data_IF_641741012616
#
_entry.id   IF_641741012616
#
_cell.length_a   1.000
_cell.length_b   1.000
_cell.length_c   1.000
_cell.angle_alpha   90.00
_cell.angle_beta   90.00
_cell.angle_gamma   90.00
#
_symmetry.space_group_name_H-M   'P 1'
#
loop_
_entity.id
_entity.type
_entity.pdbx_description
1 polymer ?
#
# COMPACT_ATOMS: atom_id res chain seq x y z
N UNK A 1 -7.08 -20.02 -9.16
CA UNK A 1 -7.31 -18.56 -9.27
C UNK A 1 -7.56 -18.37 -8.07
N UNK A 2 -7.35 -17.01 -7.63
CA UNK A 2 -8.03 -16.32 -6.74
C UNK A 2 -9.62 -16.12 -7.13
N UNK A 3 -10.50 -16.31 -6.54
CA UNK A 3 -12.06 -15.94 -6.58
C UNK A 3 -11.81 -14.43 -6.65
N UNK A 4 -11.53 -13.33 -6.03
CA UNK A 4 -11.23 -11.78 -6.57
C UNK A 4 -10.07 -11.62 -6.24
N UNK A 5 -9.32 -10.50 -7.00
CA UNK A 5 -8.11 -9.41 -6.53
C UNK A 5 -8.56 -8.19 -6.58
N UNK A 6 -7.98 -7.51 -5.60
CA UNK A 6 -8.34 -6.45 -4.67
C UNK A 6 -6.70 -5.77 -4.88
N UNK A 7 -7.21 -4.15 -5.55
CA UNK A 7 -6.07 -3.59 -6.10
C UNK A 7 -6.54 -2.41 -5.20
N UNK A 8 -5.26 -1.98 -4.16
CA UNK A 8 -5.23 -0.86 -3.49
C UNK A 8 -3.79 0.33 -4.17
N UNK A 9 -4.58 1.30 -5.06
CA UNK A 9 -4.09 2.11 -5.70
C UNK A 9 -3.12 2.67 -5.07
N UNK A 10 -1.88 2.91 -5.63
CA UNK A 10 -0.70 4.46 -5.11
C UNK A 10 -1.75 5.91 -4.83
N UNK A 11 -1.33 6.75 -4.27
CA UNK A 11 -2.11 7.70 -4.43
C UNK A 11 -2.47 8.94 -5.51
N UNK A 12 -3.56 8.99 -6.16
CA UNK A 12 -3.67 9.74 -7.00
C UNK A 12 -3.21 8.91 -8.53
N UNK A 13 -3.22 7.73 -8.54
CA UNK A 13 -2.78 6.87 -9.31
C UNK A 13 -4.18 7.02 -10.60
N UNK A 14 -4.09 7.19 -11.86
CA UNK A 14 -4.90 7.56 -13.00
C UNK A 14 -5.02 6.13 -13.59
N UNK A 15 -6.24 6.24 -14.25
CA UNK A 15 -6.90 4.80 -14.05
C UNK A 15 -6.28 4.03 -15.74
N UNK A 16 -5.38 5.27 -16.32
CA UNK A 16 -4.36 3.96 -17.84
C UNK A 16 -2.82 3.52 -16.65
N UNK A 17 -2.71 3.69 -15.20
CA UNK A 17 -1.49 3.30 -14.86
C UNK A 17 -2.07 1.82 -14.36
N UNK A 18 -3.13 1.86 -13.47
CA UNK A 18 -4.20 0.41 -12.93
C UNK A 18 -4.40 -0.41 -14.01
N UNK A 19 -5.00 0.66 -15.32
CA UNK A 19 -5.48 -0.78 -16.16
C UNK A 19 -3.94 -1.90 -16.97
N UNK A 20 -2.85 -1.29 -16.49
CA UNK A 20 -1.95 -2.26 -17.16
C UNK A 20 -1.58 -3.54 -16.07
N UNK A 21 -1.68 -3.59 -15.10
CA UNK A 21 -2.05 -4.30 -13.48
C UNK A 21 -2.79 -4.87 -14.01
N UNK A 22 -4.03 -4.47 -14.10
CA UNK A 22 -5.77 -5.41 -14.55
C UNK A 22 -4.75 -6.53 -15.33
N UNK A 23 -4.72 -5.63 -17.07
CA UNK A 23 -4.08 -6.88 -18.00
C UNK A 23 -2.90 -7.79 -17.63
N UNK A 24 -2.30 -7.47 -16.76
CA UNK A 24 -1.43 -8.80 -16.60
C UNK A 24 -2.29 -9.78 -15.79
N UNK A 25 -3.00 -8.90 -14.53
CA UNK A 25 -3.72 -9.84 -13.90
C UNK A 25 -4.58 -11.12 -14.86
N UNK A 26 -5.90 -10.45 -15.52
CA UNK A 26 -6.44 -10.88 -16.54
C UNK A 26 -5.65 -12.28 -17.15
N UNK A 27 -4.12 -11.75 -17.77
CA UNK A 27 -3.66 -12.58 -18.44
C UNK A 27 -2.98 -13.71 -17.32
N UNK A 28 -2.90 -13.60 -15.79
CA UNK A 28 -2.02 -14.63 -15.08
C UNK A 28 -3.69 -15.41 -13.96
N UNK A 29 -4.86 -14.97 -14.13
CA UNK A 29 -5.77 -15.18 -13.44
C UNK A 29 -6.96 -15.17 -14.49
N UNK A 30 -7.60 -15.84 -15.69
CA UNK A 30 -8.22 -15.44 -16.65
C UNK A 30 -9.32 -15.81 -16.07
N UNK A 31 -10.70 -14.92 -15.94
CA UNK A 31 -12.08 -14.99 -15.16
C UNK A 31 -11.94 -14.58 -13.85
N UNK A 32 -10.75 -14.22 -13.07
CA UNK A 32 -11.18 -13.51 -11.78
C UNK A 32 -11.64 -11.93 -11.92
N UNK A 33 -12.50 -12.07 -10.86
CA UNK A 33 -13.23 -10.37 -10.61
C UNK A 33 -11.98 -9.87 -9.87
N UNK A 34 -12.16 -8.73 -10.59
CA UNK A 34 -11.09 -7.24 -10.31
C UNK A 34 -11.76 -6.37 -9.69
N UNK A 35 -11.60 -5.99 -8.23
CA UNK A 35 -11.96 -4.97 -7.13
C UNK A 35 -10.87 -3.60 -7.56
N UNK A 36 -11.12 -2.79 -7.89
CA UNK A 36 -9.96 -1.27 -7.71
C UNK A 36 -10.59 -0.22 -6.82
N UNK A 37 -9.88 -0.07 -5.98
CA UNK A 37 -9.78 0.65 -4.44
C UNK A 37 -9.24 2.37 -4.98
N UNK A 38 -9.31 3.13 -5.49
CA UNK A 38 -8.24 3.88 -5.58
C UNK A 38 -8.20 4.99 -4.29
N UNK A 39 -6.80 5.39 -4.45
CA UNK A 39 -6.85 6.53 -3.63
C UNK A 39 -6.32 7.78 -3.54
N UNK A 40 -6.67 8.78 -2.82
CA UNK A 40 -6.69 10.16 -3.29
C UNK A 40 -5.95 11.04 -2.37
N UNK A 41 -5.27 12.04 -2.31
CA UNK A 41 -4.31 13.12 -1.60
C UNK A 41 -5.54 13.20 -0.13
N UNK A 42 -6.78 13.65 -0.72
CA UNK A 42 -7.80 13.93 0.44
C UNK A 42 -8.28 12.62 1.08
N UNK A 43 -7.90 11.71 0.87
CA UNK A 43 -7.96 10.46 1.72
C UNK A 43 -6.96 10.39 3.04
N UNK A 44 -5.84 10.63 2.44
CA UNK A 44 -4.51 10.71 3.36
C UNK A 44 -4.30 11.78 4.61
N UNK A 45 -4.84 13.21 4.29
CA UNK A 45 -5.01 14.89 4.44
C UNK A 45 -5.87 15.16 4.91
N UNK A 46 -6.90 14.70 4.98
CA UNK A 46 -8.71 15.41 5.40
C UNK A 46 -9.29 14.42 5.39
N UNK A 47 -10.02 13.53 5.15
CA UNK A 47 -10.63 12.36 5.79
C UNK A 47 -10.46 11.44 6.86
N UNK A 48 -11.48 11.43 7.42
CA UNK A 48 -10.70 10.10 9.01
C UNK A 48 -10.91 9.37 8.89
N UNK A 49 -10.68 8.05 9.60
CA UNK A 49 -10.67 6.90 9.03
C UNK A 49 -12.42 6.42 9.25
N UNK A 50 -13.09 6.69 10.07
CA UNK A 50 -14.59 6.32 9.84
C UNK A 50 -15.14 6.46 8.40
N UNK A 51 -14.95 8.04 8.10
CA UNK A 51 -15.24 8.71 6.50
C UNK A 51 -14.70 7.19 5.48
N UNK A 52 -13.36 7.13 5.75
CA UNK A 52 -12.72 6.37 4.23
C UNK A 52 -13.71 4.68 4.66
N UNK A 53 -13.80 4.15 6.02
CA UNK A 53 -14.53 3.14 6.40
C UNK A 53 -16.09 3.27 5.70
N UNK A 54 -16.81 4.22 5.97
CA UNK A 54 -17.97 4.38 5.18
C UNK A 54 -18.55 4.50 4.04
N UNK A 55 -17.40 5.00 2.97
CA UNK A 55 -16.72 4.93 1.62
C UNK A 55 -17.14 3.51 0.98
N UNK A 56 -16.28 2.89 1.91
CA UNK A 56 -16.00 1.72 1.50
C UNK A 56 -17.18 0.30 1.88
N UNK A 57 -18.09 0.47 2.23
CA UNK A 57 -18.94 -0.34 2.56
C UNK A 57 -19.26 -0.25 1.51
N UNK A 58 -19.90 0.08 -0.03
CA UNK A 58 -20.13 -1.12 -1.46
C UNK A 58 -19.26 -2.59 -1.31
N UNK A 59 -17.88 -1.91 -1.21
CA UNK A 59 -16.86 -2.90 -1.30
C UNK A 59 -16.77 -4.20 -0.18
N UNK A 60 -17.76 -4.19 0.61
CA UNK A 60 -17.72 -5.17 1.57
C UNK A 60 -18.90 -5.69 1.55
N UNK A 61 -19.91 -5.35 0.98
CA UNK A 61 -21.20 -6.30 0.77
C UNK A 61 -20.80 -6.68 -0.75
N UNK A 62 -19.89 -7.51 -1.02
CA UNK A 62 -19.35 -8.28 -2.32
C UNK A 62 -19.41 -9.93 -1.80
N UNK A 63 -20.14 -10.66 -2.78
CA UNK A 63 -19.87 -12.24 -2.37
C UNK A 63 -18.98 -12.47 -1.38
N UNK A 64 -19.15 -13.61 -0.85
CA UNK A 64 -18.63 -14.41 0.21
C UNK A 64 -17.52 -14.96 -0.61
N UNK A 65 -16.53 -14.40 -0.95
CA UNK A 65 -15.02 -14.84 -1.45
C UNK A 65 -14.52 -14.90 -0.12
N UNK A 66 -13.52 -16.13 -0.65
CA UNK A 66 -12.79 -16.72 0.60
C UNK A 66 -11.38 -17.05 0.27
N UNK A 67 -10.94 -16.70 -1.20
CA UNK A 67 -9.74 -16.92 -1.52
C UNK A 67 -9.08 -15.11 -1.96
N UNK A 68 -9.05 -14.13 -1.27
CA UNK A 68 -8.67 -13.27 -1.59
C UNK A 68 -7.13 -12.66 -2.38
N UNK A 69 -7.09 -12.36 -3.59
CA UNK A 69 -4.95 -11.85 -3.54
C UNK A 69 -5.60 -10.09 -3.34
N UNK A 70 -4.83 -9.51 -2.72
CA UNK A 70 -4.93 -8.63 -2.02
C UNK A 70 -3.78 -7.88 -2.63
N UNK A 71 -3.26 -6.41 -3.66
CA UNK A 71 -2.81 -6.34 -4.36
C UNK A 71 -2.68 -4.55 -3.52
N UNK A 72 -1.37 -3.84 -2.42
CA UNK A 72 -1.17 -2.69 -2.00
C UNK A 72 -0.31 -1.88 -2.58
N UNK A 73 -0.43 -1.05 -3.14
CA UNK A 73 0.42 -0.01 -3.70
C UNK A 73 0.93 0.91 -2.64
N UNK A 74 2.08 1.60 -2.22
CA UNK A 74 2.27 2.13 -1.74
C UNK A 74 1.65 2.81 -0.34
N UNK A 75 2.29 3.94 0.83
CA UNK A 75 1.65 4.25 1.89
C UNK A 75 0.05 4.26 1.63
N UNK A 76 -0.36 5.21 0.47
CA UNK A 76 -1.66 5.17 -0.17
C UNK A 76 -2.38 3.87 -0.32
N UNK A 77 -2.17 2.99 -0.59
CA UNK A 77 -3.02 1.63 -1.47
C UNK A 77 -2.82 0.78 0.33
N UNK A 78 -1.97 0.57 0.92
CA UNK A 78 -1.51 0.10 2.38
C UNK A 78 -2.71 1.20 3.03
N UNK A 79 -3.18 2.17 3.33
CA UNK A 79 -3.84 2.32 4.07
C UNK A 79 -5.36 2.37 3.86
N UNK A 80 -5.70 2.36 2.43
CA UNK A 80 -6.88 1.95 2.02
C UNK A 80 -7.18 0.24 2.26
N UNK A 81 -6.01 -0.41 2.06
CA UNK A 81 -6.13 -1.57 2.52
C UNK A 81 -6.69 -1.75 3.76
N UNK A 82 -5.80 -1.26 4.50
CA UNK A 82 -6.49 -1.39 6.36
C UNK A 82 -7.97 -0.91 6.59
N UNK A 83 -8.09 0.37 5.68
CA UNK A 83 -9.73 0.55 6.10
C UNK A 83 -10.30 -0.13 5.59
N UNK A 84 -10.50 -0.98 4.71
CA UNK A 84 -11.28 -2.18 4.04
C UNK A 84 -11.55 -3.39 5.14
N UNK A 85 -10.38 -3.77 5.63
CA UNK A 85 -10.15 -4.63 6.22
C UNK A 85 -10.54 -4.14 7.91
N UNK A 86 -10.67 -3.09 8.03
CA UNK A 86 -11.60 -2.33 9.38
C UNK A 86 -13.07 -2.17 9.33
N UNK A 87 -13.32 -2.24 7.28
CA UNK A 87 -14.66 -2.01 7.21
C UNK A 87 -15.65 -3.16 7.25
N UNK A 88 -14.97 -4.25 6.55
CA UNK A 88 -15.29 -5.67 7.07
C UNK A 88 -15.35 -6.44 8.00
N UNK A 89 -14.37 -5.90 8.70
CA UNK A 89 -14.61 -6.58 10.40
C UNK A 89 -16.00 -6.11 11.02
N UNK A 90 -16.22 -4.70 10.90
CA UNK A 90 -17.43 -4.02 11.40
C UNK A 90 -18.53 -4.55 10.63
N UNK A 91 -18.69 -4.76 9.66
CA UNK A 91 -19.82 -5.50 9.06
C UNK A 91 -20.36 -6.46 9.47
N UNK A 92 -19.10 -7.47 9.70
CA UNK A 92 -19.42 -8.87 10.21
C UNK A 92 -19.04 -8.92 11.70
N UNK A 93 -19.65 -7.85 12.23
CA UNK A 93 -19.66 -7.67 14.17
C UNK A 93 -18.34 -8.08 14.86
N UNK A 94 -17.54 -7.96 13.97
CA UNK A 94 -16.16 -8.29 14.50
C UNK A 94 -15.98 -10.18 14.51
N UNK A 95 -16.72 -10.58 13.83
CA UNK A 95 -16.54 -11.99 13.89
C UNK A 95 -15.60 -13.00 12.85
N UNK A 96 -15.41 -11.97 11.96
CA UNK A 96 -14.12 -13.07 11.30
C UNK A 96 -13.13 -11.46 10.12
N UNK A 97 -11.97 -11.45 10.08
CA UNK A 97 -11.17 -10.73 9.00
C UNK A 97 -11.93 -11.09 7.84
N UNK A 98 -11.12 -9.80 6.79
CA UNK A 98 -11.46 -10.33 5.48
C UNK A 98 -10.26 -11.35 5.25
N UNK A 99 -10.93 -12.28 4.07
CA UNK A 99 -10.56 -13.24 3.61
C UNK A 99 -9.50 -13.09 2.69
N UNK A 100 -7.86 -12.38 3.10
CA UNK A 100 -6.81 -12.29 1.84
C UNK A 100 -6.18 -14.05 2.26
N UNK A 101 -5.89 -14.49 1.18
CA UNK A 101 -4.77 -15.68 1.09
C UNK A 101 -3.97 -15.19 0.34
N UNK A 102 -3.38 -13.95 0.16
CA UNK A 102 -2.30 -13.37 -0.24
C UNK A 102 -1.63 -12.25 -0.48
N UNK A 103 -1.21 -11.69 0.30
CA UNK A 103 -0.93 -10.34 -0.12
C UNK A 103 0.53 -10.01 -1.18
N UNK A 104 0.49 -8.70 -1.87
CA UNK A 104 1.30 -8.39 -3.05
C UNK A 104 1.34 -6.62 -1.89
N UNK A 105 2.81 -6.52 -1.50
CA UNK A 105 3.34 -4.93 -1.08
C UNK A 105 3.89 -4.21 -2.28
N UNK A 106 3.51 -3.36 -2.93
CA UNK A 106 4.19 -2.69 -3.77
C UNK A 106 4.83 -1.71 -3.71
N UNK A 107 6.32 -1.41 -3.39
CA UNK A 107 6.79 -0.03 -2.64
C UNK A 107 5.93 0.56 -1.41
N UNK A 108 5.65 -0.51 -0.58
CA UNK A 108 5.13 -0.15 1.15
C UNK A 108 5.44 -1.53 2.10
N UNK A 109 5.40 -1.46 3.53
CA UNK A 109 4.80 -0.21 4.10
C UNK A 109 6.61 0.70 4.29
N UNK A 110 6.74 1.79 4.49
CA UNK A 110 7.93 2.58 4.65
C UNK A 110 7.72 3.19 6.39
N UNK A 111 8.35 3.86 7.05
CA UNK A 111 8.28 4.55 7.69
C UNK A 111 8.13 6.29 7.46
N UNK A 112 7.18 7.34 8.48
CA UNK A 112 7.62 8.20 8.62
C UNK A 112 8.62 9.21 8.00
N UNK A 113 8.87 9.73 6.88
CA UNK A 113 10.28 10.70 6.69
C UNK A 113 9.55 12.18 6.35
N UNK A 114 9.88 12.72 6.72
CA UNK A 114 10.42 14.04 6.34
C UNK A 114 11.31 13.87 4.99
N UNK A 115 12.17 14.18 4.48
CA UNK A 115 12.88 13.51 3.23
C UNK A 115 11.70 13.26 2.13
N UNK A 116 10.63 11.92 2.26
CA UNK A 116 9.59 11.41 1.72
C UNK A 116 8.52 12.49 1.37
N UNK A 117 7.86 13.19 2.24
CA UNK A 117 6.80 14.33 2.41
C UNK A 117 7.72 15.21 1.48
N UNK A 118 8.79 15.70 1.46
CA UNK A 118 9.68 17.07 0.11
C UNK A 118 9.43 16.19 -0.85
N UNK A 119 9.84 14.92 -0.94
CA UNK A 119 10.33 14.20 -2.64
C UNK A 119 8.50 13.96 -3.03
N UNK A 120 7.46 13.64 -2.12
CA UNK A 120 6.17 13.75 -2.93
C UNK A 120 5.62 14.74 -2.54
N UNK A 121 5.73 15.84 -2.21
CA UNK A 121 5.69 17.29 -2.79
C UNK A 121 6.39 18.16 -3.55
N UNK A 122 7.60 17.96 -4.07
CA UNK A 122 8.01 18.26 -5.55
C UNK A 122 7.67 17.45 -7.05
N UNK A 123 7.01 16.35 -6.26
CA UNK A 123 6.48 15.78 -7.62
C UNK A 123 4.90 16.26 -8.02
N UNK A 124 4.41 16.88 -6.83
CA UNK A 124 3.00 17.31 -7.00
C UNK A 124 2.94 18.64 -7.71
N UNK A 125 4.25 19.63 -7.63
CA UNK A 125 4.79 20.72 -8.38
C UNK A 125 4.81 20.75 -9.84
N UNK A 126 4.66 21.48 -10.54
CA UNK A 126 4.94 21.58 -12.33
C UNK A 126 6.19 21.28 -12.18
N UNK A 127 6.55 20.46 -13.13
CA UNK A 127 8.09 20.44 -13.48
C UNK A 127 9.19 21.06 -13.85
N UNK A 128 8.60 22.71 -14.13
CA UNK A 128 9.73 24.10 -14.78
C UNK A 128 10.10 24.24 -13.78
N UNK A 129 11.72 24.43 -14.05
CA UNK A 129 12.47 25.28 -12.92
C UNK A 129 12.20 25.90 -11.94
N UNK A 130 11.19 27.14 -12.73
CA UNK A 130 10.69 28.33 -11.76
C UNK A 130 9.54 27.99 -10.41
N UNK A 131 9.05 26.74 -11.02
CA UNK A 131 8.12 26.45 -9.82
C UNK A 131 8.91 25.82 -8.90
N UNK A 132 9.56 24.31 -9.34
CA UNK A 132 10.52 23.84 -8.61
C UNK A 132 11.54 24.85 -7.55
N UNK A 133 11.84 25.74 -7.98
CA UNK A 133 12.70 26.53 -7.58
C UNK A 133 12.31 27.91 -6.17
N UNK A 134 11.10 28.03 -6.60
CA UNK A 134 10.10 28.69 -5.32
C UNK A 134 9.34 27.98 -4.69
N UNK A 135 8.41 26.74 -5.47
CA UNK A 135 7.56 26.48 -4.27
C UNK A 135 8.08 25.07 -4.14
N UNK A 136 9.46 24.50 -4.17
CA UNK A 136 9.84 23.70 -3.21
C UNK A 136 10.50 24.16 -1.92
N UNK A 137 11.44 25.09 -1.73
CA UNK A 137 11.54 25.77 -0.32
C UNK A 137 10.44 26.29 0.40
N UNK A 138 9.45 26.58 -0.06
CA UNK A 138 8.39 26.68 0.79
C UNK A 138 7.50 25.95 0.82
N UNK A 139 7.28 25.13 0.32
CA UNK A 139 6.64 24.10 0.91
C UNK A 139 7.55 22.72 1.62
N UNK A 140 8.59 22.87 1.52
CA UNK A 140 9.45 22.08 2.53
C UNK A 140 9.48 22.69 3.66
N UNK A 141 9.41 23.98 3.70
CA UNK A 141 9.37 24.72 4.97
C UNK A 141 8.10 24.54 5.66
N UNK A 142 6.77 24.81 5.01
CA UNK A 142 5.09 24.09 5.27
C UNK A 142 5.72 22.83 5.88
N UNK A 143 6.24 21.94 5.28
CA UNK A 143 5.64 20.84 5.98
C UNK A 143 6.36 20.39 6.93
N UNK A 144 8.32 21.35 6.78
CA UNK A 144 8.68 20.79 8.22
C UNK A 144 8.03 21.27 9.05
N UNK A 145 7.78 22.86 9.50
CA UNK A 145 6.44 23.26 10.60
C UNK A 145 5.83 22.22 11.12
N UNK A 146 4.75 21.80 9.77
CA UNK A 146 3.57 20.50 10.30
C UNK A 146 4.26 19.04 11.03
N UNK A 147 5.51 18.97 10.25
CA UNK A 147 6.47 17.78 11.03
C UNK A 147 6.67 17.99 12.21
N UNK A 148 7.23 19.11 12.83
CA UNK A 148 7.68 19.18 14.25
C UNK A 148 6.20 19.26 15.02
N UNK A 149 5.12 20.13 14.34
CA UNK A 149 4.50 20.59 15.33
C UNK A 149 3.61 19.52 16.04
N UNK A 150 3.34 18.11 14.17
CA UNK A 150 2.38 16.98 14.43
C UNK A 150 3.51 16.04 15.66
N UNK A 151 4.62 16.01 14.88
CA UNK A 151 5.35 15.40 15.82
C UNK A 151 5.50 15.21 17.77
N UNK A 152 5.35 16.89 18.08
CA UNK A 152 5.19 17.01 19.42
C UNK A 152 3.98 17.10 20.07
N UNK A 153 2.63 17.55 19.18
CA UNK A 153 1.53 17.57 19.72
C UNK A 153 0.83 15.98 19.60
N UNK A 154 1.21 15.35 18.49
CA UNK A 154 0.22 13.92 18.09
C UNK A 154 1.18 13.16 18.54
N UNK A 155 2.81 13.22 18.80
CA UNK A 155 3.46 11.96 18.85
C UNK A 155 4.01 11.43 17.57
N UNK A 156 4.99 11.36 17.59
CA UNK A 156 6.75 10.76 16.34
C UNK A 156 5.47 9.72 15.72
N UNK A 157 4.79 8.46 16.72
CA UNK A 157 4.60 7.02 16.13
C UNK A 157 2.74 7.30 15.85
N UNK A 158 2.38 8.50 16.39
CA UNK A 158 0.82 8.69 15.72
C UNK A 158 0.20 9.26 14.63
N UNK A 159 1.35 9.31 13.55
CA UNK A 159 0.98 8.77 12.38
C UNK A 159 0.34 7.92 11.47
N UNK A 160 -0.49 8.78 10.75
CA UNK A 160 -0.95 7.74 9.86
C UNK A 160 -0.04 6.58 8.94
N UNK A 161 0.99 6.54 8.44
CA UNK A 161 2.00 5.87 8.12
C UNK A 161 2.59 5.04 8.96
N UNK A 162 3.16 5.05 10.20
CA UNK A 162 2.90 4.42 11.62
C UNK A 162 1.84 3.81 11.92
N UNK A 163 0.67 4.38 12.14
CA UNK A 163 -0.74 3.30 12.10
C UNK A 163 -0.77 2.29 10.95
N UNK A 164 -0.73 2.77 10.17
CA UNK A 164 -1.00 1.64 8.30
C UNK A 164 -0.09 0.37 8.73
N UNK A 165 1.71 0.74 9.07
CA UNK A 165 3.10 -0.14 9.33
C UNK A 165 2.11 -1.14 10.07
N UNK A 166 1.99 -0.57 11.52
CA UNK A 166 1.51 -1.64 12.53
C UNK A 166 0.27 -2.41 12.48
N UNK A 167 -0.64 -1.74 11.54
CA UNK A 167 -2.17 -2.04 10.75
C UNK A 167 -1.90 -3.65 9.92
N UNK A 168 -0.71 -3.53 8.72
CA UNK A 168 -0.70 -4.53 8.04
C UNK A 168 -0.26 -5.77 9.25
N UNK A 169 -0.19 -6.10 9.96
CA UNK A 169 0.99 -7.02 11.10
C UNK A 169 -0.03 -7.40 12.23
N UNK A 170 -1.46 -6.60 11.92
CA UNK A 170 -2.52 -6.59 13.53
C UNK A 170 -3.19 -7.78 13.17
N UNK A 171 -3.45 -8.63 14.22
CA UNK A 171 -4.25 -10.48 13.99
C UNK A 171 -5.69 -10.10 14.29
N UNK A 172 -5.77 -8.86 14.53
CA UNK A 172 -6.99 -9.10 14.46
C UNK A 172 -8.03 -8.03 13.57
N UNK A 173 -7.00 -7.26 12.15
CA UNK A 173 -7.81 -7.02 10.91
C UNK A 173 -7.50 -8.38 10.01
N UNK A 174 -6.68 -8.88 10.18
CA UNK A 174 -5.94 -10.41 9.27
C UNK A 174 -5.37 -11.76 9.96
N UNK A 175 -5.57 -12.95 8.86
CA UNK A 175 -5.74 -13.83 9.09
C UNK A 175 -3.92 -14.40 8.86
N UNK A 176 -2.64 -13.40 9.93
CA UNK A 176 -1.39 -13.39 9.31
C UNK A 176 -0.97 -14.71 9.09
N UNK A 177 -1.03 -15.85 10.25
CA UNK A 177 -0.39 -16.26 9.99
C UNK A 177 -0.52 -17.79 9.37
N UNK A 178 0.27 -18.30 8.10
CA UNK A 178 0.99 -18.80 6.80
C UNK A 178 0.45 -18.37 6.11
N UNK A 179 -0.24 -16.95 5.89
CA UNK A 179 -0.72 -16.53 4.74
C UNK A 179 0.35 -15.72 4.23
N UNK A 180 1.50 -15.95 3.19
CA UNK A 180 1.52 -15.64 2.18
C UNK A 180 1.83 -14.12 1.79
N UNK A 181 3.27 -13.88 1.89
CA UNK A 181 3.23 -11.99 1.38
C UNK A 181 4.50 -12.05 0.31
N UNK A 182 4.72 -10.94 -0.37
CA UNK A 182 5.86 -10.52 -1.30
C UNK A 182 5.65 -9.38 -1.31
N UNK A 183 6.79 -8.57 -0.97
CA UNK A 183 7.12 -7.27 -0.42
C UNK A 183 8.06 -6.73 -1.99
N UNK A 184 7.53 -6.02 -2.86
CA UNK A 184 8.38 -5.80 -4.04
C UNK A 184 8.84 -3.93 -4.05
N UNK A 185 10.50 -3.92 -3.71
CA UNK A 185 10.60 -2.86 -3.52
C UNK A 185 11.85 -2.71 -4.47
N UNK A 186 12.59 -0.95 -4.13
CA UNK A 186 13.72 -0.90 -5.05
C UNK A 186 14.59 -0.05 -4.10
N UNK A 187 15.87 -0.03 -4.31
CA UNK A 187 16.87 0.35 -3.83
C UNK A 187 17.02 2.01 -4.43
N UNK A 188 16.66 2.16 -5.62
CA UNK A 188 16.19 3.71 -6.06
C UNK A 188 14.62 4.35 -5.93
N UNK A 189 13.86 3.77 -5.07
CA UNK A 189 12.61 3.93 -4.68
C UNK A 189 12.89 5.63 -3.43
N UNK A 190 12.43 6.84 -3.64
CA UNK A 190 13.01 7.51 -3.38
C UNK A 190 11.41 8.49 -2.14
N UNK A 191 10.23 7.24 -2.43
CA UNK A 191 9.19 8.15 -1.55
C UNK A 191 9.29 6.62 -0.34
N UNK A 192 9.57 5.23 -0.72
CA UNK A 192 9.81 4.27 0.18
C UNK A 192 10.71 3.95 0.14
N UNK A 193 11.61 3.88 1.25
CA UNK A 193 12.97 3.22 1.37
C UNK A 193 12.84 2.04 1.54
N UNK A 194 13.91 1.01 0.87
CA UNK A 194 13.70 -0.47 0.81
C UNK A 194 14.03 -1.03 2.16
N UNK A 195 15.02 -0.39 2.93
CA UNK A 195 15.45 -1.36 4.10
C UNK A 195 13.97 -0.97 5.28
N UNK A 196 13.50 0.05 4.71
CA UNK A 196 12.04 0.14 5.94
C UNK A 196 11.14 -1.34 5.38
N UNK A 197 10.65 -1.15 4.42
CA UNK A 197 10.01 -2.30 3.42
C UNK A 197 10.69 -4.06 3.95
N UNK A 198 12.20 -3.74 3.94
CA UNK A 198 12.55 -4.72 3.95
C UNK A 198 12.54 -5.69 5.73
N UNK A 199 12.68 -4.19 6.62
CA UNK A 199 12.87 -4.81 7.96
C UNK A 199 11.34 -5.06 8.31
N UNK A 200 10.12 -4.60 7.74
CA UNK A 200 9.43 -5.03 7.70
C UNK A 200 8.61 -6.47 7.73
N UNK A 201 9.11 -6.98 6.73
CA UNK A 201 9.04 -8.20 5.71
C UNK A 201 9.63 -9.65 6.79
N UNK A 202 10.91 -8.89 7.11
CA UNK A 202 11.83 -9.71 8.06
C UNK A 202 11.39 -9.94 9.72
N UNK A 203 11.02 -8.49 9.72
CA UNK A 203 10.12 -8.41 11.58
C UNK A 203 8.76 -9.74 11.34
N UNK A 204 7.85 -9.00 10.31
CA UNK A 204 6.59 -10.21 10.25
C UNK A 204 6.79 -11.65 9.82
N UNK A 205 8.40 -12.29 9.28
CA UNK A 205 8.28 -13.83 9.38
C UNK A 205 9.29 -13.67 10.51
N UNK A 206 9.47 -13.03 11.63
CA UNK A 206 10.73 -13.90 13.03
C UNK A 206 8.91 -13.75 13.91
N UNK A 207 8.55 -12.54 13.99
CA UNK A 207 7.39 -12.50 14.92
C UNK A 207 6.19 -12.94 14.84
N UNK A 208 5.20 -13.42 13.73
CA UNK A 208 4.45 -13.66 13.14
C UNK A 208 4.51 -14.55 12.27
N UNK A 209 5.65 -15.50 12.35
CA UNK A 209 5.30 -16.69 11.22
C UNK A 209 4.88 -16.49 9.67
N UNK A 210 5.35 -15.37 9.19
CA UNK A 210 4.67 -14.86 8.03
C UNK A 210 5.50 -15.36 6.75
N UNK A 211 4.95 -16.02 5.82
CA UNK A 211 5.85 -16.14 4.97
C UNK A 211 5.98 -15.15 4.18
N UNK A 212 6.96 -14.30 4.14
CA UNK A 212 7.68 -13.19 2.90
C UNK A 212 8.76 -13.56 2.43
N UNK A 213 8.38 -13.39 0.72
CA UNK A 213 9.19 -13.10 -0.13
C UNK A 213 9.69 -11.85 -0.16
N UNK A 214 11.02 -11.43 -0.36
CA UNK A 214 11.48 -9.87 -0.62
C UNK A 214 11.60 -9.89 -1.78
N UNK A 215 11.29 -9.01 -2.72
CA UNK A 215 11.78 -8.82 -4.42
C UNK A 215 12.66 -7.63 -4.56
N UNK A 216 13.71 -7.29 -4.30
CA UNK A 216 14.48 -6.26 -4.23
C UNK A 216 15.20 -5.49 -6.05
N UNK A 217 14.38 -4.66 -6.14
CA UNK A 217 14.65 -3.88 -7.73
C UNK A 217 15.85 -2.95 -6.88
N UNK A 218 17.12 -2.87 -8.28
CA UNK A 218 18.31 -1.90 -8.15
C UNK A 218 17.61 -0.85 -8.38
N UNK A 219 17.04 -0.12 -9.58
CA UNK A 219 16.64 1.22 -10.00
C UNK A 219 15.14 1.77 -10.65
N UNK A 220 14.43 0.68 -10.49
CA UNK A 220 12.59 1.15 -10.75
C UNK A 220 12.58 2.28 -9.56
N UNK A 221 12.10 3.20 -10.48
CA UNK A 221 11.14 3.76 -9.39
C UNK A 221 10.12 3.45 -8.24
N UNK A 222 9.81 4.51 -7.77
CA UNK A 222 8.06 4.13 -6.74
C UNK A 222 7.28 3.43 -7.64
N UNK A 223 6.33 2.75 -7.19
CA UNK A 223 5.34 1.79 -7.66
C UNK A 223 5.52 1.35 -9.44
N UNK A 224 6.85 0.90 -9.97
CA UNK A 224 7.20 1.30 -11.08
C UNK A 224 8.03 0.31 -11.73
N UNK A 225 7.79 -0.80 -10.36
CA UNK A 225 8.77 -2.26 -10.43
C UNK A 225 8.44 -3.27 -11.65
N UNK A 226 7.11 -3.26 -11.86
CA UNK A 226 6.45 -3.89 -13.05
C UNK A 226 7.06 -3.38 -14.15
N UNK A 227 7.27 -2.25 -14.69
CA UNK A 227 7.90 -1.57 -15.90
C UNK A 227 9.14 -1.96 -15.77
N UNK A 228 10.57 -1.87 -14.98
CA UNK A 228 11.46 -2.15 -15.35
C UNK A 228 11.74 -3.59 -15.20
N UNK A 229 11.44 -4.37 -14.59
CA UNK A 229 11.59 -6.07 -14.89
C UNK A 229 9.94 -7.08 -14.82
N UNK A 230 9.33 -6.75 -15.88
CA UNK A 230 7.82 -7.48 -15.29
C UNK A 230 7.96 -8.81 -15.45
N UNK A 231 8.52 -9.61 -15.76
CA UNK A 231 9.21 -11.40 -15.79
C UNK A 231 9.61 -11.75 -13.92
N UNK A 232 10.55 -10.95 -13.69
CA UNK A 232 10.85 -10.70 -12.36
C UNK A 232 9.51 -10.49 -11.25
N UNK A 233 9.09 -9.24 -11.33
CA UNK A 233 7.42 -8.65 -11.09
C UNK A 233 6.65 -9.94 -10.94
N UNK A 234 6.16 -10.28 -11.70
CA UNK A 234 4.91 -10.89 -11.76
C UNK A 234 5.22 -12.33 -11.74
N UNK A 235 6.57 -13.20 -11.57
CA UNK A 235 6.77 -14.35 -11.27
C UNK A 235 6.13 -14.58 -9.61
N UNK A 236 7.36 -13.11 -9.20
CA UNK A 236 7.05 -13.23 -7.47
C UNK A 236 5.53 -13.26 -7.47
N UNK A 237 4.86 -12.46 -7.67
CA UNK A 237 3.67 -12.46 -7.76
C UNK A 237 2.81 -13.57 -8.04
N UNK A 238 2.90 -14.66 -8.83
CA UNK A 238 2.26 -15.85 -9.09
C UNK A 238 2.95 -16.62 -8.26
N UNK A 239 4.01 -16.72 -8.02
CA UNK A 239 4.89 -17.89 -6.44
C UNK A 239 4.35 -17.74 -4.99
N UNK A 240 4.01 -16.30 -5.21
CA UNK A 240 3.26 -15.76 -3.90
C UNK A 240 1.74 -16.41 -3.61
N UNK A 241 1.12 -16.33 -4.69
CA UNK A 241 -0.10 -17.27 -4.75
C UNK A 241 -0.23 -18.71 -4.63
N UNK A 242 0.95 -18.99 -5.59
CA UNK A 242 0.87 -20.69 -5.43
C UNK A 242 1.46 -21.28 -4.00
N UNK A 243 1.80 -20.19 -3.27
CA UNK A 243 2.12 -20.71 -1.68
C UNK A 243 1.37 -20.78 -0.62
N UNK A 244 -0.17 -20.23 -1.44
CA UNK A 244 -0.88 -19.89 -0.19
C UNK A 244 -2.15 -21.37 0.63
#
# INVERSE_FOLDING_TARGET
SPDLIIITSWTGAIPKHTAKYIKSYNSLFPGTPILIITTTISDLAVHSTKTKIKTLAPAVETPAYTNILLHAFSEGGANKAVCLAQAFLAATNHTSPLPIAAFVFDSTPGTPRYSSNVAAFSRSLPPNKLAQAVGLPIGASVLAVTWVLFSIVVGYDNNLISKTRRALNDPTLWKVAGVPRTYLFSEADDLIRWQDVEEHGLASARDLGVKSLLVRFKSTGHCGHARGNEELYWRAVRRTWDAR
#
